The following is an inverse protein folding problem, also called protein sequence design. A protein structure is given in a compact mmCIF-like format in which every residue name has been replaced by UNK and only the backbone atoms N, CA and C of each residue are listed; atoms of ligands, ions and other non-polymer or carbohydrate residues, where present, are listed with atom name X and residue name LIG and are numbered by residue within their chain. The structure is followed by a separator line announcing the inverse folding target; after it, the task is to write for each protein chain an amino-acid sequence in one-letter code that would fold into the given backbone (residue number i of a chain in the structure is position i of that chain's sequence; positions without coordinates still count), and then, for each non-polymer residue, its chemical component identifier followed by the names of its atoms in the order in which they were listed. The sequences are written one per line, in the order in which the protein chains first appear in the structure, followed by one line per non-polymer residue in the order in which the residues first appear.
data_IF_025817735266
#
_entry.id   IF_025817735266
#
_cell.length_a   1.000
_cell.length_b   1.000
_cell.length_c   1.000
_cell.angle_alpha   90.00
_cell.angle_beta   90.00
_cell.angle_gamma   90.00
#
_symmetry.space_group_name_H-M   'P 1'
#
loop_
_entity.id
_entity.type
_entity.pdbx_description
1 polymer ?
#
# COMPACT_ATOMS: atom_id res chain seq x y z
N UNK A 1 0.51 -5.13 -43.30
CA UNK A 1 0.79 -4.47 -41.50
C UNK A 1 0.04 -3.51 -40.93
N UNK A 2 -0.91 -2.50 -41.71
CA UNK A 2 -1.50 -1.51 -41.63
C UNK A 2 -2.54 -1.98 -40.80
N UNK A 3 -2.95 -2.97 -40.50
CA UNK A 3 -4.21 -3.21 -39.70
C UNK A 3 -3.48 -3.74 -38.17
N UNK A 4 -2.19 -3.84 -38.17
CA UNK A 4 -1.18 -4.52 -36.93
C UNK A 4 -1.24 -3.02 -36.46
N UNK A 5 -0.76 -1.85 -37.35
CA UNK A 5 -0.66 -0.73 -36.36
C UNK A 5 -1.62 -0.11 -36.17
N UNK A 6 -2.74 -0.02 -36.95
CA UNK A 6 -4.03 0.68 -36.49
C UNK A 6 -4.63 0.00 -34.66
N UNK A 7 -4.34 -1.14 -35.01
CA UNK A 7 -4.32 -2.08 -33.71
C UNK A 7 -3.72 -1.58 -32.54
N UNK A 8 -2.50 -1.66 -32.83
CA UNK A 8 -1.27 -0.87 -31.69
C UNK A 8 -1.66 0.06 -30.96
N UNK A 9 -1.68 1.62 -32.14
CA UNK A 9 -2.35 2.53 -32.18
C UNK A 9 -3.60 2.70 -31.14
N UNK A 10 -4.73 1.90 -31.55
CA UNK A 10 -5.79 1.65 -31.29
C UNK A 10 -5.80 1.50 -29.46
N UNK A 11 -5.03 0.51 -29.10
CA UNK A 11 -4.71 0.34 -28.03
C UNK A 11 -4.40 0.88 -26.70
N UNK A 12 -2.77 1.65 -27.68
CA UNK A 12 -2.33 2.79 -27.03
C UNK A 12 -3.16 4.18 -26.39
N UNK A 13 -3.94 4.26 -27.29
CA UNK A 13 -5.33 5.01 -27.35
C UNK A 13 -6.09 5.11 -26.12
N UNK A 14 -6.72 3.64 -26.22
CA UNK A 14 -7.31 3.21 -25.20
C UNK A 14 -7.09 3.28 -23.91
N UNK A 15 -5.74 2.69 -23.17
CA UNK A 15 -4.62 2.70 -22.15
C UNK A 15 -4.28 4.12 -22.08
N UNK A 16 -4.15 5.10 -22.79
CA UNK A 16 -3.90 6.81 -22.22
C UNK A 16 -5.57 7.40 -22.01
N UNK A 17 -6.46 6.72 -22.35
CA UNK A 17 -7.81 7.57 -22.40
C UNK A 17 -8.31 6.65 -20.79
N UNK A 18 -8.12 5.22 -20.83
CA UNK A 18 -8.62 5.12 -19.06
C UNK A 18 -7.59 5.23 -17.96
N UNK A 19 -6.36 6.01 -18.54
CA UNK A 19 -5.04 6.12 -17.37
C UNK A 19 -5.48 8.02 -17.26
N UNK A 20 -6.11 8.67 -18.23
CA UNK A 20 -6.55 9.85 -17.74
C UNK A 20 -8.18 9.95 -17.23
N UNK A 21 -8.88 8.89 -17.62
CA UNK A 21 -9.74 8.75 -16.30
C UNK A 21 -9.75 8.61 -15.30
N UNK A 22 -8.45 7.84 -15.22
CA UNK A 22 -8.06 7.14 -14.03
C UNK A 22 -7.77 8.59 -12.82
N UNK A 23 -6.92 8.79 -13.51
CA UNK A 23 -6.03 10.22 -12.97
C UNK A 23 -7.62 11.47 -12.78
N UNK A 24 -8.26 11.23 -13.58
CA UNK A 24 -9.20 12.32 -13.42
C UNK A 24 -10.29 12.27 -11.91
N UNK A 25 -10.66 11.21 -11.73
CA UNK A 25 -10.96 10.58 -10.86
C UNK A 25 -10.23 10.48 -9.32
N UNK A 26 -9.13 10.17 -9.41
CA UNK A 26 -8.12 10.60 -8.37
C UNK A 26 -7.49 11.99 -7.97
N UNK A 27 -7.22 12.81 -9.14
CA UNK A 27 -7.38 14.10 -8.53
C UNK A 27 -8.61 14.68 -7.87
N UNK A 28 -9.53 14.53 -8.32
CA UNK A 28 -11.20 14.77 -7.69
C UNK A 28 -11.15 14.49 -6.25
N UNK A 29 -10.60 13.18 -6.14
CA UNK A 29 -10.67 11.84 -4.48
C UNK A 29 -9.92 13.14 -3.97
N UNK A 30 -8.23 13.53 -4.38
CA UNK A 30 -7.26 13.81 -3.68
C UNK A 30 -7.78 15.11 -3.06
N UNK A 31 -8.30 15.92 -3.88
CA UNK A 31 -8.83 17.41 -3.39
C UNK A 31 -9.79 17.30 -1.97
N UNK A 32 -10.80 15.91 -2.21
CA UNK A 32 -11.50 15.93 -1.54
C UNK A 32 -10.93 15.28 0.38
N UNK A 33 -10.30 14.57 0.14
CA UNK A 33 -9.34 14.20 0.83
C UNK A 33 -8.53 14.85 1.65
N UNK A 34 -7.52 15.69 1.17
CA UNK A 34 -7.19 17.10 2.04
C UNK A 34 -8.34 17.62 2.21
N UNK A 35 -9.63 18.15 1.42
CA UNK A 35 -10.63 18.95 2.52
C UNK A 35 -11.12 18.41 3.48
N UNK A 36 -10.93 17.13 3.81
CA UNK A 36 -11.40 16.59 5.24
C UNK A 36 -10.59 16.99 6.56
N UNK A 37 -9.49 16.46 6.63
CA UNK A 37 -8.32 17.23 7.38
C UNK A 37 -8.42 18.61 7.64
N UNK A 38 -8.47 19.27 6.83
CA UNK A 38 -8.22 20.86 6.91
C UNK A 38 -9.30 21.48 7.56
N UNK A 39 -10.75 20.56 7.71
CA UNK A 39 -12.28 21.12 8.10
C UNK A 39 -11.82 21.26 10.05
N UNK A 40 -11.20 20.02 10.20
CA UNK A 40 -11.50 19.99 11.64
C UNK A 40 -9.84 20.73 12.30
N UNK A 41 -9.08 20.76 11.57
CA UNK A 41 -7.78 21.63 11.58
C UNK A 41 -8.41 23.23 11.75
N UNK A 42 -9.13 23.83 11.34
CA UNK A 42 -9.28 24.95 11.15
C UNK A 42 -9.89 25.11 12.18
N UNK A 43 -11.07 23.97 12.28
CA UNK A 43 -11.88 24.10 13.73
C UNK A 43 -11.24 24.37 15.04
N UNK A 44 -10.15 23.74 15.09
CA UNK A 44 -9.57 23.28 16.44
C UNK A 44 -8.50 24.42 16.38
N UNK A 45 -8.26 25.94 15.44
CA UNK A 45 -7.01 26.46 15.56
C UNK A 45 -8.32 27.70 15.73
N UNK A 46 -9.53 27.71 15.54
CA UNK A 46 -10.92 28.78 15.48
C UNK A 46 -11.14 28.37 16.99
N UNK A 47 -11.28 27.11 17.60
CA UNK A 47 -11.70 26.92 18.94
C UNK A 47 -10.66 27.26 19.81
N UNK A 48 -9.34 27.07 19.80
CA UNK A 48 -8.38 27.35 20.59
C UNK A 48 -7.99 28.59 20.63
N UNK A 49 -8.10 29.82 19.65
CA UNK A 49 -8.26 30.87 19.31
C UNK A 49 -9.56 32.06 20.29
N UNK A 50 -10.82 30.76 19.91
CA UNK A 50 -11.94 31.53 20.73
C UNK A 50 -11.93 31.49 22.33
N UNK A 51 -11.28 30.14 22.63
CA UNK A 51 -10.80 30.04 24.26
C UNK A 51 -10.18 30.09 25.18
N UNK A 52 -8.94 30.57 24.20
CA UNK A 52 -7.84 30.70 24.69
C UNK A 52 -8.07 31.68 26.24
N UNK A 53 -7.03 30.92 27.51
CA UNK A 53 -7.23 32.25 28.51
C UNK A 53 -5.76 31.95 29.30
N UNK A 54 -5.10 32.53 28.87
CA UNK A 54 -3.37 32.59 29.16
C UNK A 54 -3.42 32.28 30.97
N UNK A 55 -4.00 32.57 31.67
CA UNK A 55 -4.23 32.27 32.94
C UNK A 55 -4.99 30.88 33.51
N UNK A 56 -5.32 30.30 32.84
CA UNK A 56 -5.98 29.00 32.74
C UNK A 56 -5.03 27.71 33.18
N UNK A 57 -5.34 27.10 34.44
CA UNK A 57 -4.52 26.44 34.95
C UNK A 57 -4.37 24.65 34.23
N UNK A 58 -5.12 24.70 33.45
CA UNK A 58 -4.75 23.50 32.23
C UNK A 58 -4.64 24.06 31.02
N UNK A 59 -4.01 25.02 30.54
CA UNK A 59 -3.68 25.76 29.22
C UNK A 59 -2.35 24.92 28.83
N UNK A 60 -1.59 24.04 29.19
CA UNK A 60 -0.90 23.41 29.29
C UNK A 60 -1.38 21.60 28.47
N UNK A 61 -2.03 21.56 29.02
CA UNK A 61 -2.60 20.25 29.17
C UNK A 61 -3.49 20.29 27.38
N UNK A 62 -4.68 21.96 27.46
CA UNK A 62 -4.86 22.11 26.12
C UNK A 62 -4.33 22.37 25.28
N UNK A 63 -2.92 22.74 25.53
CA UNK A 63 -2.41 23.20 23.93
C UNK A 63 -1.70 21.35 24.13
N UNK A 64 -1.54 20.68 24.19
CA UNK A 64 -1.22 19.58 24.09
C UNK A 64 -2.05 18.67 23.42
N UNK A 65 -3.53 19.11 23.59
CA UNK A 65 -4.43 18.26 23.04
C UNK A 65 -4.36 19.16 21.51
N UNK A 66 -4.85 20.23 21.70
CA UNK A 66 -4.91 20.91 20.46
C UNK A 66 -3.18 20.74 19.13
N UNK A 67 -2.31 20.52 20.16
CA UNK A 67 -1.27 20.44 18.79
C UNK A 67 -1.17 18.89 18.39
N UNK A 68 -1.42 17.54 19.17
CA UNK A 68 -1.20 16.59 18.78
C UNK A 68 -3.04 16.29 17.85
N UNK A 69 -4.19 17.09 17.86
CA UNK A 69 -4.84 17.20 17.33
C UNK A 69 -4.34 17.73 16.02
N UNK A 70 -3.97 18.58 15.75
CA UNK A 70 -3.29 19.43 14.21
C UNK A 70 -2.11 18.32 13.95
N UNK A 71 -1.48 18.11 14.65
CA UNK A 71 -0.17 17.18 14.02
C UNK A 71 -0.79 16.03 13.31
N UNK A 72 -1.94 15.45 14.17
CA UNK A 72 -2.19 14.22 12.99
C UNK A 72 -3.32 14.31 11.94
N UNK A 73 -3.87 15.44 11.90
CA UNK A 73 -4.11 15.71 10.67
C UNK A 73 -3.10 16.32 9.68
N UNK A 74 -2.33 16.66 9.74
CA UNK A 74 -0.93 16.83 8.77
C UNK A 74 -0.38 15.83 8.62
N UNK A 75 -0.43 14.71 9.35
CA UNK A 75 -0.17 13.61 9.11
C UNK A 75 -0.68 12.61 8.07
N UNK A 76 -2.13 12.83 8.08
CA UNK A 76 -3.39 12.54 7.46
C UNK A 76 -2.78 12.87 5.59
N UNK A 77 -2.90 14.29 5.92
CA UNK A 77 -2.36 15.33 4.53
C UNK A 77 -1.30 15.04 3.85
N UNK A 78 0.03 14.77 4.78
CA UNK A 78 0.79 14.38 4.09
C UNK A 78 0.86 12.68 3.79
N UNK A 79 -0.04 11.88 4.47
CA UNK A 79 -0.15 10.61 3.92
C UNK A 79 -1.06 10.65 2.30
N UNK A 80 -1.94 11.57 2.30
CA UNK A 80 -2.95 11.55 0.66
C UNK A 80 -1.64 11.92 -0.49
N UNK A 81 -0.84 13.05 0.16
CA UNK A 81 0.04 13.50 -0.82
C UNK A 81 0.73 12.34 -1.57
N UNK A 82 1.34 12.17 -0.51
CA UNK A 82 2.40 10.80 -0.59
C UNK A 82 1.46 10.25 -1.50
N UNK A 83 0.57 9.56 -1.74
CA UNK A 83 -0.01 8.45 -2.26
C UNK A 83 -0.38 9.06 -3.37
N UNK A 84 -0.58 10.57 -3.50
CA UNK A 84 -1.06 10.98 -5.18
C UNK A 84 0.17 11.00 -5.62
N UNK A 85 1.50 11.49 -5.03
CA UNK A 85 2.50 11.69 -5.62
C UNK A 85 2.83 9.97 -6.28
N UNK A 86 3.04 9.53 -5.36
CA UNK A 86 2.85 7.65 -5.65
C UNK A 86 2.02 6.91 -6.77
N UNK A 87 0.88 7.42 -7.22
CA UNK A 87 -0.09 7.52 -8.31
C UNK A 87 0.49 8.34 -9.62
N UNK A 88 0.99 9.78 -9.43
CA UNK A 88 1.09 10.43 -10.28
C UNK A 88 2.14 10.13 -10.92
N UNK A 89 3.73 9.93 -10.29
CA UNK A 89 4.64 9.33 -10.74
C UNK A 89 5.21 7.66 -10.71
N UNK A 90 3.70 7.21 -11.76
CA UNK A 90 3.95 6.06 -12.18
C UNK A 90 5.37 5.88 -13.54
N UNK A 91 6.02 5.79 -13.42
CA UNK A 91 7.39 5.80 -14.55
C UNK A 91 6.90 4.21 -15.32
N UNK A 92 7.16 5.01 -16.67
CA UNK A 92 7.09 3.58 -18.15
C UNK A 92 8.23 2.61 -16.54
N UNK A 93 7.25 1.19 -16.93
CA UNK A 93 8.24 -0.15 -15.91
C UNK A 93 9.42 -0.61 -16.83
N UNK A 94 10.15 -0.16 -15.84
CA UNK A 94 12.16 -0.27 -16.21
C UNK A 94 11.86 -1.89 -15.74
N UNK A 95 11.08 -2.75 -16.62
CA UNK A 95 11.94 -4.48 -16.33
C UNK A 95 13.26 -4.22 -16.37
N UNK A 96 14.04 -5.10 -15.40
CA UNK A 96 15.29 -5.62 -15.36
C UNK A 96 15.68 -6.86 -14.70
N UNK A 97 16.32 -8.16 -15.06
CA UNK A 97 16.21 -9.50 -14.89
C UNK A 97 17.33 -9.00 -13.09
N UNK A 98 16.46 -9.17 -12.35
CA UNK A 98 16.88 -9.31 -10.76
C UNK A 98 16.45 -10.71 -10.17
N UNK A 99 17.63 -10.91 -8.90
CA UNK A 99 17.18 -12.09 -7.94
C UNK A 99 16.05 -11.78 -7.15
N UNK A 100 14.74 -11.97 -7.23
CA UNK A 100 13.40 -12.10 -6.19
C UNK A 100 14.08 -11.80 -4.58
N UNK A 101 14.54 -12.94 -4.25
CA UNK A 101 14.94 -13.33 -3.24
C UNK A 101 15.64 -12.15 -2.65
N UNK A 102 16.47 -11.96 -3.20
CA UNK A 102 17.66 -10.84 -2.52
C UNK A 102 16.89 -9.49 -2.52
N UNK A 103 16.16 -8.85 -3.65
CA UNK A 103 15.11 -7.74 -3.19
C UNK A 103 13.96 -8.11 -2.66
N UNK A 104 13.87 -8.76 -2.10
CA UNK A 104 12.66 -8.97 -0.87
C UNK A 104 13.77 -9.04 0.52
N UNK A 105 14.69 -9.55 0.24
CA UNK A 105 15.34 -9.61 1.65
C UNK A 105 16.07 -8.33 1.97
N UNK A 106 16.41 -7.46 1.50
CA UNK A 106 17.41 -5.89 1.36
C UNK A 106 15.69 -5.28 1.62
N UNK A 107 14.67 -5.32 1.31
CA UNK A 107 13.72 -4.68 1.39
C UNK A 107 13.26 -4.68 2.87
N UNK A 108 13.05 -5.75 3.35
CA UNK A 108 12.76 -6.19 4.56
C UNK A 108 13.95 -5.54 5.68
N UNK A 109 14.93 -5.51 5.90
CA UNK A 109 15.99 -4.45 6.37
C UNK A 109 15.31 -3.18 6.66
N UNK A 110 14.57 -2.48 5.84
CA UNK A 110 13.72 -1.01 6.17
C UNK A 110 13.10 -1.27 7.40
N UNK A 111 12.30 -2.53 7.98
CA UNK A 111 11.57 -2.43 8.93
C UNK A 111 12.44 -2.88 9.93
N UNK A 112 11.84 -2.22 11.24
CA UNK A 112 12.64 -2.49 12.51
C UNK A 112 12.32 -2.94 13.78
N UNK A 113 11.16 -3.63 12.87
CA UNK A 113 9.79 -4.78 14.06
C UNK A 113 11.05 -5.98 13.95
N UNK A 114 11.42 -6.84 14.79
CA UNK A 114 11.66 -7.76 15.26
C UNK A 114 11.77 -9.40 14.88
N UNK A 115 10.15 -8.83 14.90
CA UNK A 115 8.87 -9.78 14.91
C UNK A 115 8.63 -10.44 13.05
N UNK A 116 9.48 -9.69 12.35
CA UNK A 116 9.76 -10.01 11.14
C UNK A 116 10.79 -10.77 10.50
N UNK A 117 10.09 -12.38 9.92
CA UNK A 117 11.22 -13.09 9.96
C UNK A 117 10.85 -13.86 8.24
N UNK A 118 11.90 -13.71 7.97
CA UNK A 118 11.85 -14.15 6.24
C UNK A 118 12.49 -15.53 6.07
N UNK A 119 12.21 -16.43 5.31
CA UNK A 119 12.71 -17.50 4.42
C UNK A 119 12.28 -17.62 2.80
N UNK A 120 13.43 -18.32 2.44
CA UNK A 120 13.83 -18.25 1.01
C UNK A 120 13.83 -20.42 0.71
N UNK A 121 13.20 -20.79 0.04
CA UNK A 121 13.26 -22.02 -0.50
C UNK A 121 14.49 -22.15 -1.20
N UNK A 122 14.42 -21.71 -2.03
CA UNK A 122 15.71 -21.15 -3.06
C UNK A 122 16.32 -19.93 -3.14
N UNK A 123 18.14 -19.91 -2.73
CA UNK A 123 18.50 -19.05 -2.76
C UNK A 123 18.37 -18.06 -3.92
N UNK A 124 18.30 -17.82 -4.91
CA UNK A 124 18.32 -17.58 -6.06
C UNK A 124 16.70 -18.18 -6.49
N UNK A 125 16.01 -16.55 -7.13
CA UNK A 125 15.06 -16.62 -8.43
C UNK A 125 15.15 -15.51 -9.20
N UNK A 126 15.34 -15.73 -10.09
CA UNK A 126 15.30 -14.84 -11.16
C UNK A 126 14.46 -14.64 -12.29
N UNK A 127 13.75 -13.30 -12.04
CA UNK A 127 12.66 -12.99 -12.88
C UNK A 127 12.62 -11.79 -13.72
N UNK A 128 12.12 -11.00 -14.23
CA UNK A 128 12.03 -10.09 -15.16
C UNK A 128 11.16 -8.92 -14.69
N UNK A 129 11.73 -8.16 -13.58
CA UNK A 129 10.34 -7.38 -13.28
C UNK A 129 11.27 -5.87 -12.87
N UNK A 130 10.42 -4.76 -12.52
CA UNK A 130 11.17 -3.19 -12.23
C UNK A 130 10.92 -3.64 -10.44
N UNK A 131 12.29 -3.41 -9.96
CA UNK A 131 13.02 -3.49 -9.09
C UNK A 131 11.88 -2.03 -7.95
N UNK A 132 11.73 -1.06 -8.50
CA UNK A 132 11.33 -0.05 -7.03
C UNK A 132 9.49 -0.85 -7.72
N UNK A 133 9.06 -1.64 -8.60
CA UNK A 133 7.43 -1.83 -8.04
C UNK A 133 7.55 -3.09 -7.00
N UNK A 134 8.44 -3.96 -7.15
CA UNK A 134 8.59 -4.98 -6.30
C UNK A 134 9.09 -4.49 -4.74
N UNK A 135 10.31 -3.72 -5.00
CA UNK A 135 9.87 -3.00 -3.44
C UNK A 135 8.48 -2.91 -3.13
N UNK A 136 7.70 -1.89 -3.58
CA UNK A 136 6.47 -1.23 -3.25
C UNK A 136 5.82 -2.14 -3.18
N UNK A 137 5.22 -3.48 -3.87
CA UNK A 137 4.36 -4.39 -3.49
C UNK A 137 4.79 -5.31 -2.24
N UNK A 138 6.07 -5.67 -1.95
CA UNK A 138 6.29 -5.88 -0.31
C UNK A 138 6.27 -4.90 0.61
N UNK A 139 6.70 -4.13 0.42
CA UNK A 139 6.69 -2.67 1.56
C UNK A 139 5.09 -2.63 1.43
N UNK A 140 4.00 -2.58 0.87
CA UNK A 140 3.14 -2.05 1.38
C UNK A 140 2.17 -3.59 2.02
N UNK A 141 2.98 -4.83 1.31
CA UNK A 141 1.93 -5.80 1.97
C UNK A 141 2.55 -6.28 3.56
N UNK A 142 3.71 -5.79 3.84
CA UNK A 142 4.70 -6.12 4.97
C UNK A 142 3.91 -5.09 6.16
N UNK A 143 4.01 -3.96 5.76
CA UNK A 143 3.37 -2.77 6.41
C UNK A 143 2.05 -3.31 6.95
N UNK A 144 0.97 -3.78 6.06
CA UNK A 144 -0.57 -4.11 6.21
C UNK A 144 -0.10 -4.98 7.43
N UNK A 145 0.75 -6.14 7.21
CA UNK A 145 0.50 -7.48 8.03
C UNK A 145 1.58 -6.61 9.72
N UNK A 146 1.92 -5.53 9.71
CA UNK A 146 2.41 -4.95 10.71
C UNK A 146 1.87 -4.45 11.32
N UNK A 147 0.78 -3.58 10.81
CA UNK A 147 -0.24 -2.35 11.28
C UNK A 147 -1.80 -3.51 11.65
N UNK A 148 -1.58 -5.11 11.13
CA UNK A 148 -2.90 -5.29 11.22
C UNK A 148 -2.94 -6.78 12.80
N UNK A 149 -1.54 -6.12 13.66
CA UNK A 149 -1.28 -6.72 14.78
C UNK A 149 -1.35 -6.10 15.91
N UNK A 150 -2.46 -6.18 16.99
CA UNK A 150 -1.94 -5.12 17.92
C UNK A 150 -1.07 -5.00 18.76
N UNK A 151 -0.77 -3.56 18.97
CA UNK A 151 0.30 -3.32 19.65
C UNK A 151 -0.13 -4.38 21.09
N UNK A 152 -0.77 -4.78 21.84
CA UNK A 152 -0.90 -5.46 23.35
C UNK A 152 -0.38 -6.52 22.84
N UNK A 153 -0.60 -7.22 22.18
CA UNK A 153 0.00 -8.71 21.34
C UNK A 153 1.36 -9.09 22.10
N UNK A 154 1.46 -9.91 22.80
CA UNK A 154 2.77 -10.15 23.13
C UNK A 154 3.45 -11.01 22.25
N UNK A 155 3.02 -12.07 21.43
CA UNK A 155 3.73 -12.85 20.45
C UNK A 155 3.21 -12.38 19.36
N UNK A 156 3.95 -10.97 18.19
CA UNK A 156 3.43 -10.17 17.43
C UNK A 156 4.95 -11.47 16.13
N UNK A 157 3.89 -11.57 15.22
CA UNK A 157 4.26 -12.63 14.10
C UNK A 157 4.23 -11.70 12.53
N UNK A 158 5.29 -11.75 11.92
CA UNK A 158 4.97 -11.59 10.44
C UNK A 158 6.18 -12.64 9.70
N UNK A 159 5.56 -13.40 8.77
CA UNK A 159 7.02 -14.54 7.70
C UNK A 159 6.33 -13.87 6.59
N UNK A 160 7.45 -13.79 6.28
CA UNK A 160 7.79 -13.67 4.46
C UNK A 160 8.26 -14.55 4.11
N UNK A 161 8.10 -15.42 3.21
CA UNK A 161 8.53 -16.76 2.30
C UNK A 161 8.33 -16.02 0.90
N UNK A 162 9.71 -16.94 0.48
CA UNK A 162 9.71 -16.80 -1.11
C UNK A 162 10.39 -18.02 -1.48
N UNK A 163 9.43 -18.47 -2.58
CA UNK A 163 10.10 -19.71 -3.59
C UNK A 163 9.10 -19.61 -4.81
N UNK A 164 9.71 -20.94 -5.79
CA UNK A 164 8.99 -20.77 -7.17
C UNK A 164 8.30 -22.45 -6.80
N UNK A 165 7.28 -22.14 -7.67
CA UNK A 165 6.09 -22.67 -8.27
C UNK A 165 6.05 -22.93 -9.75
N UNK A 166 6.11 -24.37 -9.86
CA UNK A 166 5.95 -24.12 -11.53
C UNK A 166 6.95 -22.98 -12.46
N UNK A 167 6.49 -22.16 -12.65
CA UNK A 167 6.70 -21.31 -14.01
C UNK A 167 6.36 -19.58 -13.11
N UNK A 168 6.35 -20.17 -11.98
CA UNK A 168 6.10 -18.85 -11.03
C UNK A 168 7.00 -18.18 -10.02
N UNK A 169 7.68 -17.03 -9.85
CA UNK A 169 7.66 -16.81 -8.39
C UNK A 169 6.91 -16.41 -7.02
N UNK A 170 6.83 -17.06 -6.11
CA UNK A 170 5.51 -16.61 -5.50
C UNK A 170 5.92 -15.84 -3.89
N UNK A 171 5.57 -14.99 -3.01
CA UNK A 171 5.79 -14.47 -2.29
C UNK A 171 4.79 -14.59 -1.57
N UNK A 172 5.01 -15.21 -0.23
CA UNK A 172 3.75 -15.15 0.81
C UNK A 172 4.46 -14.27 2.16
N UNK A 173 3.28 -13.26 2.58
CA UNK A 173 2.73 -12.21 3.82
C UNK A 173 2.36 -12.85 4.41
N UNK A 174 2.68 -13.63 5.57
CA UNK A 174 1.34 -13.53 6.85
C UNK A 174 1.87 -13.04 8.26
N UNK A 175 0.63 -12.94 8.71
CA UNK A 175 1.00 -12.14 9.89
C UNK A 175 -0.39 -12.54 10.81
N UNK A 176 -0.03 -12.88 12.15
CA UNK A 176 -0.59 -13.14 13.16
C UNK A 176 -1.92 -12.18 13.89
N UNK A 177 -2.00 -11.36 13.11
CA UNK A 177 -3.00 -9.95 13.70
C UNK A 177 -4.81 -10.72 13.56
N UNK A 178 -5.09 -9.23 13.25
CA UNK A 178 -6.54 -9.19 13.93
C UNK A 178 -7.46 -10.12 12.41
N UNK A 179 -6.58 -10.10 11.37
CA UNK A 179 -7.30 -11.10 10.40
C UNK A 179 -8.38 -9.70 9.92
N UNK A 180 -9.34 -10.68 8.73
CA UNK A 180 -10.32 -9.83 7.81
C UNK A 180 -11.17 -9.77 8.45
N UNK A 181 -12.42 -9.32 8.92
CA UNK A 181 -13.68 -9.57 8.60
C UNK A 181 -14.65 -9.97 7.60
N UNK A 182 -15.54 -10.82 7.44
CA UNK A 182 -16.38 -11.61 6.29
C UNK A 182 -17.03 -10.41 5.64
N UNK A 183 -17.42 -9.49 5.81
CA UNK A 183 -17.84 -8.33 5.67
C UNK A 183 -17.07 -7.51 4.69
N UNK A 184 -15.79 -7.51 5.08
CA UNK A 184 -14.96 -6.96 4.15
C UNK A 184 -14.19 -7.51 3.58
N UNK A 185 -13.83 -8.92 2.99
CA UNK A 185 -13.06 -9.95 2.78
C UNK A 185 -13.54 -9.20 0.85
N UNK A 186 -14.82 -9.06 0.42
CA UNK A 186 -15.38 -8.91 -1.05
C UNK A 186 -14.58 -7.05 -1.33
N UNK A 187 -14.22 -6.55 -0.39
CA UNK A 187 -14.00 -5.37 -0.59
C UNK A 187 -12.75 -4.79 -0.47
N UNK A 188 -11.53 -5.98 0.12
CA UNK A 188 -9.96 -5.63 0.13
C UNK A 188 -9.56 -5.03 -0.73
N UNK A 189 -9.37 -5.24 -2.08
CA UNK A 189 -8.91 -4.54 -3.18
C UNK A 189 -9.69 -3.61 -3.51
N UNK A 190 -10.94 -3.25 -2.51
CA UNK A 190 -11.65 -1.86 -3.64
C UNK A 190 -10.73 -0.84 -3.43
N UNK A 191 -10.62 -0.04 -4.30
CA UNK A 191 -9.94 1.17 -4.17
C UNK A 191 -11.02 2.53 -3.18
N UNK A 192 -10.27 2.91 -1.89
CA UNK A 192 -11.05 3.20 -1.14
C UNK A 192 -11.38 2.82 0.11
N UNK A 193 -11.12 1.68 -0.05
CA UNK A 193 -11.14 0.49 1.29
C UNK A 193 -10.56 0.43 2.41
N UNK A 194 -10.38 0.50 3.79
CA UNK A 194 -10.14 0.65 5.04
C UNK A 194 -10.67 0.91 6.01
N UNK A 195 -10.08 -0.39 7.13
CA UNK A 195 -10.90 -0.62 8.64
C UNK A 195 -9.57 1.09 9.44
N UNK A 196 -8.73 1.58 8.93
CA UNK A 196 -7.80 2.19 9.56
C UNK A 196 -8.16 3.27 9.46
N UNK A 197 -7.97 4.36 10.53
CA UNK A 197 -8.76 5.54 10.78
C UNK A 197 -7.42 6.53 10.10
N UNK A 198 -6.18 6.31 9.84
CA UNK A 198 -5.51 7.12 8.36
C UNK A 198 -5.08 6.56 7.64
N UNK A 199 -5.61 5.30 7.01
CA UNK A 199 -5.62 4.57 6.22
C UNK A 199 -6.27 5.07 4.61
N UNK A 200 -5.45 5.67 3.67
CA UNK A 200 -5.97 5.86 2.17
C UNK A 200 -7.07 4.81 1.26
N UNK A 201 -6.81 3.86 2.26
CA UNK A 201 -7.31 2.49 1.64
C UNK A 201 -7.18 2.07 0.04
N UNK A 202 -5.76 2.61 -0.71
CA UNK A 202 -5.37 2.83 -2.00
C UNK A 202 -4.13 1.79 -2.25
N UNK A 203 -3.61 1.55 -0.93
CA UNK A 203 -2.09 0.47 -1.02
C UNK A 203 -2.29 -0.83 -1.36
N UNK A 204 -3.66 -1.33 -1.09
CA UNK A 204 -3.89 -3.23 -1.65
C UNK A 204 -4.37 -3.03 -3.08
N UNK A 205 -5.30 -1.86 -3.68
CA UNK A 205 -5.44 -1.57 -4.82
C UNK A 205 -4.52 -1.26 -5.82
N UNK A 206 -3.50 -0.12 -5.20
CA UNK A 206 -2.82 -0.42 -5.97
C UNK A 206 -1.25 -1.01 -6.43
N UNK A 207 -1.08 -2.42 -5.32
CA UNK A 207 -0.43 -3.70 -5.94
C UNK A 207 -0.78 -4.52 -6.75
N UNK A 208 -2.36 -4.81 -6.27
CA UNK A 208 -3.04 -5.52 -7.25
C UNK A 208 -2.85 -4.98 -8.51
N UNK A 209 -3.01 -3.77 -9.36
CA UNK A 209 -2.93 -3.08 -10.11
C UNK A 209 -1.39 -3.64 -10.68
N UNK A 210 0.03 -3.45 -10.13
CA UNK A 210 1.07 -3.24 -10.18
C UNK A 210 1.03 -5.18 -10.70
N UNK A 211 1.04 -6.10 -9.74
CA UNK A 211 0.80 -7.48 -10.08
C UNK A 211 0.23 -7.88 -11.60
N UNK A 212 -0.92 -7.70 -11.75
CA UNK A 212 -1.89 -7.81 -12.83
C UNK A 212 -0.75 -7.39 -14.08
N UNK A 213 -0.62 -6.13 -14.38
CA UNK A 213 0.42 -5.31 -15.23
C UNK A 213 1.77 -6.65 -15.46
N UNK A 214 2.02 -7.40 -14.64
CA UNK A 214 3.09 -8.88 -14.86
C UNK A 214 2.21 -10.10 -15.52
N UNK A 215 0.94 -9.82 -15.48
CA UNK A 215 0.43 -11.32 -15.36
C UNK A 215 0.48 -12.10 -14.24
N UNK A 216 0.78 -11.38 -13.35
CA UNK A 216 1.32 -12.23 -12.03
C UNK A 216 -0.73 -12.12 -10.93
N UNK A 217 -0.58 -13.09 -10.01
CA UNK A 217 -2.11 -12.79 -9.19
C UNK A 217 -1.73 -12.24 -7.61
N UNK A 218 -2.84 -12.11 -7.15
CA UNK A 218 -2.52 -11.63 -5.79
C UNK A 218 -4.09 -12.44 -4.96
N UNK A 219 -3.67 -12.94 -4.02
CA UNK A 219 -4.42 -13.84 -3.40
C UNK A 219 -4.46 -13.87 -1.80
N UNK A 220 -5.70 -14.05 -0.77
CA UNK A 220 -5.15 -14.13 0.62
C UNK A 220 -6.10 -14.88 0.73
N UNK A 221 -5.59 -15.57 2.43
CA UNK A 221 -6.50 -16.38 3.12
C UNK A 221 -6.28 -15.63 3.97
N UNK A 222 -7.25 -15.90 5.50
CA UNK A 222 -7.82 -15.42 6.29
C UNK A 222 -8.41 -15.29 7.21
N UNK A 223 -8.15 -15.79 8.68
CA UNK A 223 -8.77 -15.88 9.47
C UNK A 223 -9.41 -14.68 10.76
N UNK A 224 -10.62 -14.58 11.26
CA UNK A 224 -10.72 -13.47 12.25
C UNK A 224 -9.92 -13.76 13.78
N UNK A 225 -9.25 -12.74 13.93
CA UNK A 225 -8.18 -13.07 15.33
C UNK A 225 -6.97 -14.21 15.55
N UNK A 226 -7.15 -14.73 14.14
CA UNK A 226 -5.38 -15.92 13.51
C UNK A 226 -4.76 -14.84 12.65
N UNK A 227 -5.05 -13.95 11.92
CA UNK A 227 -4.22 -13.14 11.01
C UNK A 227 -4.64 -13.33 9.73
N UNK A 228 -3.83 -12.88 8.29
CA UNK A 228 -3.76 -13.22 7.45
C UNK A 228 -2.66 -13.59 6.60
N UNK A 229 -3.03 -13.92 5.39
CA UNK A 229 -1.25 -14.65 4.72
C UNK A 229 -2.18 -13.86 3.12
N UNK A 230 -1.36 -13.26 2.56
CA UNK A 230 -1.55 -12.50 1.26
C UNK A 230 0.00 -13.46 0.25
N UNK A 231 -0.41 -13.86 -0.32
CA UNK A 231 0.21 -14.79 -1.59
C UNK A 231 0.05 -14.18 -2.74
N UNK A 232 1.30 -13.46 -3.45
CA UNK A 232 1.62 -12.76 -4.90
C UNK A 232 2.62 -13.51 -5.89
N UNK A 233 2.25 -13.99 -6.89
CA UNK A 233 3.00 -14.77 -7.99
C UNK A 233 3.13 -13.29 -8.97
N UNK A 234 4.56 -13.52 -9.52
CA UNK A 234 5.14 -13.32 -11.05
C UNK A 234 5.27 -14.58 -11.57
N UNK A 235 5.03 -14.32 -12.96
CA UNK A 235 5.88 -15.19 -14.09
C UNK A 235 7.37 -15.11 -14.16
N UNK A 236 8.52 -16.07 -13.93
CA UNK A 236 9.59 -16.00 -14.29
C UNK A 236 10.01 -15.79 -15.58
N UNK A 237 9.31 -16.60 -16.46
CA UNK A 237 9.32 -16.05 -18.15
C UNK A 237 8.24 -15.67 -18.38
N UNK A 238 8.53 -13.86 -18.45
CA UNK A 238 7.92 -13.32 -19.51
C UNK A 238 8.30 -13.52 -21.14
N UNK A 239 7.52 -14.57 -21.44
CA UNK A 239 7.46 -14.40 -22.90
C UNK A 239 6.74 -13.16 -23.36
N UNK A 240 7.40 -11.82 -23.14
CA UNK A 240 6.99 -11.11 -24.38
C UNK A 240 7.87 -11.38 -25.50
N UNK A 241 7.18 -11.79 -26.59
CA UNK A 241 6.88 -11.51 -28.22
C UNK A 241 6.74 -10.05 -28.26
#
# INVERSE_FOLDING_TARGET
NEMIDELESSATQLATNEREAAWREMAKQVAHEIKNPLTPMRLTVQNFERKFEANDPNISKKLEDYTKTILQQIDTMSSVANAFSNFATMPAQQNETLNVVQVVQMTLEIFNEDFIQFSALEDEIIAKLDRTQLIRVITNLVKNAVQAIPETQENKMVFVTVFRQDNEVKIAVKDNGKGISEENIARVFEPKFTTKSSGMGLGLAIIKNIIENYNGTITFDTQANEGTEFLVSFPINNKNN
#
